data_IF_449767813817
#
_entry.id   IF_449767813817
#
_cell.length_a   1.000
_cell.length_b   1.000
_cell.length_c   1.000
_cell.angle_alpha   90.00
_cell.angle_beta   90.00
_cell.angle_gamma   90.00
#
_symmetry.space_group_name_H-M   'P 1'
#
loop_
_entity.id
_entity.type
_entity.pdbx_description
1 polymer ?
#
# COMPACT_ATOMS: atom_id res chain seq x y z
N UNK A 1 -16.13 -18.10 34.08
CA UNK A 1 -16.26 -18.29 32.59
C UNK A 1 -16.14 -16.82 32.02
N UNK A 2 -14.91 -16.83 31.42
CA UNK A 2 -15.18 -14.94 30.93
C UNK A 2 -15.75 -16.14 29.12
N UNK A 3 -16.34 -15.31 28.53
CA UNK A 3 -17.45 -14.96 27.68
C UNK A 3 -16.24 -15.00 26.42
N UNK A 4 -15.75 -16.00 25.60
CA UNK A 4 -14.53 -16.16 24.77
C UNK A 4 -14.72 -14.38 23.89
N UNK A 5 -13.47 -14.27 23.88
CA UNK A 5 -13.82 -12.77 22.91
C UNK A 5 -13.73 -13.21 21.74
N UNK A 6 -14.77 -13.13 20.85
CA UNK A 6 -14.37 -12.89 19.09
C UNK A 6 -13.29 -12.82 18.86
N UNK A 7 -12.82 -13.27 18.02
CA UNK A 7 -11.63 -13.11 17.28
C UNK A 7 -12.21 -12.15 15.66
N UNK A 8 -10.90 -11.23 15.80
CA UNK A 8 -11.11 -10.45 14.52
C UNK A 8 -12.08 -10.78 12.75
N UNK A 9 -11.44 -11.92 12.87
CA UNK A 9 -12.10 -12.77 11.78
C UNK A 9 -13.71 -13.21 11.77
N UNK A 10 -13.89 -12.99 13.00
CA UNK A 10 -15.43 -14.09 12.93
C UNK A 10 -16.53 -12.53 13.07
N UNK A 11 -15.96 -11.44 13.40
CA UNK A 11 -16.77 -10.20 13.18
C UNK A 11 -16.56 -9.49 11.78
N UNK A 12 -15.46 -9.66 11.32
CA UNK A 12 -15.14 -8.98 10.51
C UNK A 12 -15.94 -9.07 8.66
N UNK A 13 -17.02 -10.34 8.69
CA UNK A 13 -18.02 -10.18 7.51
C UNK A 13 -19.17 -8.87 8.04
N UNK A 14 -19.57 -8.54 9.80
CA UNK A 14 -20.32 -7.03 9.59
C UNK A 14 -19.69 -6.24 9.40
N UNK A 15 -18.57 -5.96 9.88
CA UNK A 15 -17.95 -4.59 9.53
C UNK A 15 -17.85 -4.39 8.07
N UNK A 16 -17.38 -5.30 7.14
CA UNK A 16 -17.67 -5.21 5.88
C UNK A 16 -18.44 -4.50 4.94
N UNK A 17 -19.70 -5.36 5.66
CA UNK A 17 -21.24 -5.00 5.21
C UNK A 17 -20.95 -3.13 5.16
N UNK A 18 -20.96 -3.03 6.92
CA UNK A 18 -20.85 -2.07 7.00
C UNK A 18 -20.23 -0.57 6.48
N UNK A 19 -18.93 -0.97 5.68
CA UNK A 19 -17.64 -0.58 5.10
C UNK A 19 -18.88 -0.20 3.69
N UNK A 20 -19.07 -1.65 2.92
CA UNK A 20 -19.89 -1.07 1.87
C UNK A 20 -20.53 -0.04 1.65
N UNK A 21 -21.61 0.16 2.59
CA UNK A 21 -22.82 1.06 3.06
C UNK A 21 -21.96 2.66 3.10
N UNK A 22 -20.84 2.37 4.29
CA UNK A 22 -20.37 3.46 4.52
C UNK A 22 -19.76 4.23 2.95
N UNK A 23 -19.26 3.60 2.05
CA UNK A 23 -18.47 4.04 0.96
C UNK A 23 -19.30 4.38 0.10
N UNK A 24 -20.16 3.69 -0.36
CA UNK A 24 -21.84 3.84 -1.19
C UNK A 24 -22.02 4.91 -0.95
N UNK A 25 -22.70 5.58 0.19
CA UNK A 25 -23.16 6.78 0.83
C UNK A 25 -22.43 7.93 0.66
N UNK A 26 -20.91 7.90 1.20
CA UNK A 26 -20.08 8.71 0.68
C UNK A 26 -19.76 9.09 -0.51
N UNK A 27 -19.90 8.21 -1.65
CA UNK A 27 -19.51 8.48 -3.17
C UNK A 27 -21.46 9.50 -3.57
N UNK A 28 -22.70 8.52 -3.32
CA UNK A 28 -23.18 9.22 -3.40
C UNK A 28 -23.37 11.06 -2.91
N UNK A 29 -23.32 10.90 -1.96
CA UNK A 29 -22.84 12.37 -0.95
C UNK A 29 -22.13 13.28 -1.58
N UNK A 30 -20.58 12.61 -2.46
CA UNK A 30 -19.67 13.89 -3.11
C UNK A 30 -20.30 13.91 -4.60
N UNK A 31 -20.84 12.88 -5.52
CA UNK A 31 -21.51 12.91 -6.51
C UNK A 31 -22.71 14.53 -6.24
N UNK A 32 -23.35 13.93 -5.01
CA UNK A 32 -24.54 15.33 -5.42
C UNK A 32 -23.75 16.67 -5.21
N UNK A 33 -22.98 16.85 -4.18
CA UNK A 33 -22.79 18.14 -3.10
C UNK A 33 -21.37 18.08 -3.78
N UNK A 34 -20.22 18.03 -4.20
CA UNK A 34 -19.51 17.71 -4.47
C UNK A 34 -18.42 17.67 -3.53
N UNK A 35 -16.66 18.16 -3.44
CA UNK A 35 -15.85 17.80 -1.96
C UNK A 35 -16.60 18.79 -0.62
N UNK A 36 -16.23 18.05 0.51
CA UNK A 36 -16.36 19.22 1.51
C UNK A 36 -14.90 20.09 1.83
N UNK A 37 -15.27 20.68 2.63
CA UNK A 37 -13.59 21.79 2.73
C UNK A 37 -12.60 21.09 2.96
N UNK A 38 -12.63 20.11 3.93
CA UNK A 38 -11.42 19.10 3.91
C UNK A 38 -10.99 18.02 3.32
N UNK A 39 -11.23 18.20 1.70
CA UNK A 39 -11.01 17.47 1.11
C UNK A 39 -9.96 16.43 0.90
N UNK A 40 -8.65 17.11 1.61
CA UNK A 40 -7.86 15.31 2.15
C UNK A 40 -8.04 14.68 2.96
N UNK A 41 -8.69 14.96 3.80
CA UNK A 41 -9.09 13.95 4.92
C UNK A 41 -10.35 12.82 4.45
N UNK A 42 -11.70 13.61 3.61
CA UNK A 42 -11.79 12.74 2.85
C UNK A 42 -11.59 11.75 2.07
N UNK A 43 -10.47 11.90 0.95
CA UNK A 43 -10.26 11.17 0.18
C UNK A 43 -9.16 10.49 0.69
N UNK A 44 -8.25 10.69 1.77
CA UNK A 44 -7.43 9.66 2.49
C UNK A 44 -8.17 8.71 3.41
N UNK A 45 -9.57 8.83 3.80
CA UNK A 45 -10.58 8.14 4.91
C UNK A 45 -11.29 7.13 3.19
N UNK A 46 -11.07 7.55 1.90
CA UNK A 46 -11.90 6.42 0.91
C UNK A 46 -10.49 5.52 0.47
N UNK A 47 -9.20 6.39 0.86
CA UNK A 47 -8.19 5.54 0.83
C UNK A 47 -8.06 4.38 1.68
N UNK A 48 -8.71 4.16 2.23
CA UNK A 48 -8.30 3.62 3.79
C UNK A 48 -9.55 2.21 3.58
N UNK A 49 -10.87 3.55 3.30
CA UNK A 49 -12.03 2.39 3.21
C UNK A 49 -11.86 1.39 1.85
N UNK A 50 -11.45 1.68 0.78
CA UNK A 50 -11.57 1.12 -0.47
C UNK A 50 -10.42 0.02 -0.16
N UNK A 51 -9.19 0.14 0.93
CA UNK A 51 -8.49 -0.66 0.78
C UNK A 51 -8.70 -1.74 1.66
N UNK A 52 -9.75 -1.62 2.55
CA UNK A 52 -10.41 -2.34 3.92
C UNK A 52 -11.52 -3.40 3.24
N UNK A 53 -12.06 -2.76 1.83
CA UNK A 53 -12.68 -3.51 1.08
C UNK A 53 -12.45 -4.77 0.09
N UNK A 54 -11.14 -4.15 -0.08
CA UNK A 54 -10.24 -4.78 -1.05
C UNK A 54 -9.44 -6.25 -0.27
N UNK A 55 -9.38 -6.12 1.43
CA UNK A 55 -8.63 -6.72 1.60
C UNK A 55 -10.25 -7.90 2.41
N UNK A 56 -11.41 -7.41 2.32
CA UNK A 56 -12.56 -8.11 2.72
C UNK A 56 -12.78 -8.82 1.61
N UNK A 57 -12.71 -8.23 0.17
CA UNK A 57 -12.94 -9.51 -0.93
C UNK A 57 -11.84 -10.56 -1.07
N UNK A 58 -10.55 -10.22 -0.76
CA UNK A 58 -9.99 -11.28 -0.41
C UNK A 58 -10.26 -12.87 0.29
N UNK A 59 -10.67 -11.93 1.79
CA UNK A 59 -10.13 -12.84 3.07
C UNK A 59 -11.78 -13.16 3.45
N UNK A 60 -12.81 -13.14 2.45
CA UNK A 60 -13.89 -13.45 2.84
C UNK A 60 -14.71 -14.47 2.01
N UNK A 61 -14.32 -14.02 0.79
CA UNK A 61 -14.84 -14.17 -0.63
C UNK A 61 -13.87 -14.74 -1.81
N UNK A 62 -12.63 -14.79 -1.35
CA UNK A 62 -11.45 -15.10 -2.32
C UNK A 62 -11.78 -14.56 -3.58
N UNK A 63 -11.88 -13.63 -3.96
CA UNK A 63 -12.21 -12.58 -5.45
C UNK A 63 -11.51 -12.10 -5.50
N UNK A 64 -10.20 -12.04 -5.40
CA UNK A 64 -9.15 -11.11 -6.16
C UNK A 64 -9.36 -10.19 -7.08
N UNK A 65 -10.38 -10.31 -8.03
CA UNK A 65 -10.76 -9.33 -9.22
C UNK A 65 -10.98 -8.45 -8.64
N UNK A 66 -12.19 -8.85 -7.90
CA UNK A 66 -12.94 -7.37 -6.90
C UNK A 66 -12.32 -6.63 -6.41
N UNK A 67 -11.05 -7.16 -5.50
CA UNK A 67 -10.12 -6.83 -4.65
C UNK A 67 -9.46 -5.71 -5.05
N UNK A 68 -8.99 -6.37 -6.34
CA UNK A 68 -7.59 -5.58 -7.23
C UNK A 68 -8.52 -4.29 -7.99
N UNK A 69 -9.75 -4.28 -8.03
CA UNK A 69 -10.44 -2.94 -8.48
C UNK A 69 -10.93 -2.11 -7.20
N UNK A 70 -10.64 -2.64 -6.29
CA UNK A 70 -10.57 -1.67 -5.28
C UNK A 70 -9.69 -0.89 -4.45
N UNK A 71 -8.15 -1.70 -4.77
CA UNK A 71 -6.95 -1.23 -4.85
C UNK A 71 -6.59 -0.10 -5.62
N UNK A 72 -7.23 -0.48 -6.70
CA UNK A 72 -7.42 0.34 -8.07
C UNK A 72 -8.19 1.98 -7.61
N UNK A 73 -8.41 1.65 -6.93
CA UNK A 73 -10.00 2.94 -6.46
C UNK A 73 -9.38 3.86 -5.25
N UNK A 74 -8.80 2.83 -4.20
CA UNK A 74 -7.58 3.19 -3.52
C UNK A 74 -6.60 4.13 -3.73
N UNK A 75 -5.71 3.48 -5.03
CA UNK A 75 -4.65 4.42 -5.71
C UNK A 75 -4.86 5.60 -6.10
N UNK A 76 -6.24 5.55 -7.23
CA UNK A 76 -7.20 6.82 -7.55
C UNK A 76 -7.34 7.53 -6.71
N UNK A 77 -7.99 7.07 -5.61
CA UNK A 77 -7.91 8.58 -4.46
C UNK A 77 -6.85 9.51 -3.80
N UNK A 78 -5.97 8.33 -3.59
CA UNK A 78 -4.14 8.99 -3.21
C UNK A 78 -3.65 9.98 -4.88
N UNK A 79 -4.07 8.94 -5.81
CA UNK A 79 -3.72 10.04 -7.03
C UNK A 79 -4.12 11.06 -7.01
N UNK A 80 -5.64 11.56 -6.43
CA UNK A 80 -6.78 12.72 -6.55
C UNK A 80 -5.29 13.32 -5.71
N UNK A 81 -5.44 12.94 -4.97
CA UNK A 81 -4.80 14.02 -3.03
C UNK A 81 -3.38 14.65 -4.00
N UNK A 82 -2.61 14.10 -4.50
CA UNK A 82 -1.00 14.10 -4.93
C UNK A 82 -1.32 15.61 -5.91
N UNK A 83 -2.62 15.01 -7.34
CA UNK A 83 -2.45 15.80 -8.33
C UNK A 83 -3.84 17.19 -7.73
N UNK A 84 -4.18 17.03 -6.72
CA UNK A 84 -5.05 18.28 -6.19
C UNK A 84 -3.84 19.47 -5.44
N UNK A 85 -3.08 18.66 -4.56
CA UNK A 85 -2.28 19.63 -3.96
C UNK A 85 -0.78 20.17 -4.80
N UNK A 86 -0.66 19.49 -5.81
CA UNK A 86 0.10 20.21 -7.19
C UNK A 86 0.33 21.19 -7.75
N UNK A 87 -1.96 20.81 -8.18
CA UNK A 87 -2.42 22.08 -8.74
C UNK A 87 -2.88 23.16 -8.06
N UNK A 88 -2.88 22.85 -6.47
CA UNK A 88 -2.70 24.34 -5.82
C UNK A 88 -4.69 23.89 -5.77
N UNK A 89 -5.08 23.32 -6.42
CA UNK A 89 -6.73 23.10 -6.33
C UNK A 89 -7.41 22.66 -4.94
N UNK A 90 -8.53 22.86 -4.32
CA UNK A 90 -8.75 22.37 -3.05
C UNK A 90 -7.39 23.07 -1.98
N UNK A 91 -7.69 22.84 -0.22
CA UNK A 91 -6.93 23.07 0.50
C UNK A 91 -6.55 21.41 0.75
N UNK A 92 -5.65 21.24 0.06
CA UNK A 92 -5.16 19.60 0.72
C UNK A 92 -4.02 20.28 1.72
N UNK A 93 -3.91 19.38 2.61
CA UNK A 93 -2.57 19.42 3.59
C UNK A 93 -1.45 19.14 2.91
N UNK A 94 -0.40 19.75 3.24
CA UNK A 94 1.22 18.91 3.00
C UNK A 94 1.10 17.70 3.65
N UNK A 95 0.46 17.55 5.07
CA UNK A 95 0.56 16.08 5.78
C UNK A 95 0.51 14.94 5.42
N UNK A 96 -0.38 15.21 4.19
CA UNK A 96 -1.07 13.46 3.03
C UNK A 96 -0.44 13.33 1.86
N UNK A 97 0.70 14.48 1.91
CA UNK A 97 1.83 14.22 0.78
C UNK A 97 3.42 14.14 1.07
N UNK A 98 3.17 13.86 2.28
CA UNK A 98 4.55 13.17 2.68
C UNK A 98 4.74 11.67 2.43
N UNK A 99 6.46 11.45 2.38
CA UNK A 99 6.81 10.46 2.44
C UNK A 99 6.66 9.09 3.11
N UNK A 100 6.03 9.14 3.96
CA UNK A 100 5.61 8.40 5.17
C UNK A 100 4.40 7.44 4.47
N UNK A 101 3.67 7.87 3.49
CA UNK A 101 2.47 7.63 2.58
C UNK A 101 2.82 6.47 1.47
N UNK A 102 4.27 6.62 1.51
CA UNK A 102 4.72 5.23 0.21
C UNK A 102 4.17 3.97 0.54
N UNK A 103 3.29 3.33 1.43
CA UNK A 103 2.63 2.24 0.98
C UNK A 103 1.44 2.06 0.36
N UNK A 104 0.97 3.35 -0.29
CA UNK A 104 -0.08 4.08 -0.73
C UNK A 104 0.42 3.38 -2.26
N UNK A 105 1.86 3.42 -2.80
CA UNK A 105 2.56 2.61 -4.18
C UNK A 105 1.74 1.45 -3.77
N UNK A 106 2.22 0.40 -2.99
CA UNK A 106 1.49 -1.13 -3.09
C UNK A 106 0.51 -0.96 -3.62
N UNK A 107 -0.61 0.04 -2.98
CA UNK A 107 -2.32 -0.17 -3.08
C UNK A 107 -2.06 -0.13 -4.77
N UNK A 108 -1.53 0.68 -5.43
CA UNK A 108 -1.48 0.55 -7.18
C UNK A 108 -0.71 -0.35 -8.04
N UNK A 109 0.37 -0.78 -7.23
CA UNK A 109 0.92 -2.08 -7.83
C UNK A 109 -0.11 -3.75 -7.86
N UNK A 110 -0.89 -3.47 -6.36
CA UNK A 110 -1.94 -4.59 -6.20
C UNK A 110 -2.73 -4.72 -7.23
N UNK A 111 -3.11 -3.64 -7.66
CA UNK A 111 -4.31 -3.41 -8.88
C UNK A 111 -3.77 -3.59 -10.17
N UNK A 112 -2.76 -4.02 -10.39
CA UNK A 112 -2.03 -4.28 -11.63
C UNK A 112 -2.48 -3.83 -12.83
N UNK A 113 -2.73 -2.23 -12.26
CA UNK A 113 -3.35 -1.24 -13.74
C UNK A 113 -2.28 0.03 -13.61
N UNK A 114 -1.12 -0.98 -15.01
CA UNK A 114 0.20 -0.03 -14.57
C UNK A 114 0.11 1.81 -15.41
N UNK A 115 -1.34 1.99 -16.04
CA UNK A 115 -1.42 3.54 -15.53
C UNK A 115 -1.48 3.88 -14.39
N UNK A 116 -2.21 3.57 -13.79
CA UNK A 116 -2.31 3.79 -12.20
C UNK A 116 -0.89 3.93 -11.27
N UNK A 117 0.04 2.50 -11.58
CA UNK A 117 1.03 2.48 -10.91
C UNK A 117 2.22 3.54 -11.32
N UNK A 118 2.57 3.70 -12.56
CA UNK A 118 3.04 4.83 -13.18
C UNK A 118 2.82 6.41 -12.83
N UNK A 119 1.73 6.86 -12.75
CA UNK A 119 0.88 7.60 -12.41
C UNK A 119 1.24 8.28 -10.72
N UNK A 120 1.02 6.90 -10.04
CA UNK A 120 1.12 7.83 -8.77
C UNK A 120 2.54 7.84 -8.19
N UNK A 121 3.21 6.81 -8.90
CA UNK A 121 4.55 6.58 -8.47
C UNK A 121 5.87 7.95 -8.99
N UNK A 122 5.22 8.33 -10.28
CA UNK A 122 5.65 9.96 -10.97
C UNK A 122 5.59 11.28 -10.17
N UNK A 123 3.98 11.06 -9.28
CA UNK A 123 3.87 11.83 -8.60
C UNK A 123 4.13 11.97 -6.68
N UNK A 124 4.59 10.74 -6.45
CA UNK A 124 5.43 10.99 -5.35
C UNK A 124 6.19 11.24 -4.87
N UNK A 125 6.44 11.74 -3.63
CA UNK A 125 7.44 12.99 -3.34
C UNK A 125 7.85 14.08 -4.29
N UNK A 126 9.17 14.21 -4.37
CA UNK A 126 9.91 15.57 -5.30
C UNK A 126 9.13 17.16 -4.36
N UNK A 127 8.96 16.96 -3.29
CA UNK A 127 7.98 18.36 -2.64
C UNK A 127 9.01 18.83 -1.75
N UNK A 128 10.24 19.23 -1.78
CA UNK A 128 11.56 19.45 -0.70
C UNK A 128 11.09 20.51 0.30
N UNK A 129 10.26 21.37 0.46
CA UNK A 129 9.74 22.09 1.14
C UNK A 129 9.01 21.02 2.06
N UNK A 130 7.96 20.20 1.56
CA UNK A 130 7.28 19.45 2.50
C UNK A 130 7.79 18.53 2.98
N UNK A 131 8.85 18.07 2.64
CA UNK A 131 9.64 16.87 2.73
C UNK A 131 10.64 16.58 3.61
N UNK A 132 10.72 18.50 4.34
CA UNK A 132 12.00 18.54 5.20
C UNK A 132 11.99 17.92 6.30
N UNK A 133 10.82 17.69 6.78
CA UNK A 133 10.28 17.31 8.17
C UNK A 133 10.24 15.85 8.28
N UNK A 134 9.87 14.80 7.08
CA UNK A 134 9.71 14.15 6.89
C UNK A 134 11.07 13.22 7.24
N UNK A 135 10.88 11.62 7.96
CA UNK A 135 11.89 10.75 8.33
C UNK A 135 13.04 10.34 7.38
N UNK A 136 14.16 9.85 7.83
CA UNK A 136 14.98 10.02 6.46
C UNK A 136 14.58 8.62 6.04
N UNK A 137 14.48 7.64 6.50
CA UNK A 137 14.39 6.20 6.22
C UNK A 137 12.95 5.69 5.39
N UNK A 138 11.92 6.64 5.91
CA UNK A 138 10.31 6.94 5.18
C UNK A 138 10.81 7.03 3.72
N UNK A 139 11.71 8.58 3.51
CA UNK A 139 11.98 8.72 2.06
C UNK A 139 12.87 8.08 1.41
N UNK A 140 14.10 7.43 2.46
CA UNK A 140 14.56 5.85 1.77
C UNK A 140 13.77 5.12 0.78
N UNK A 141 13.32 4.80 1.52
CA UNK A 141 12.35 3.86 1.02
C UNK A 141 11.04 3.67 0.10
N UNK A 142 10.95 5.16 0.16
CA UNK A 142 9.75 5.50 -0.97
C UNK A 142 10.12 5.73 -2.18
N UNK A 143 11.20 6.83 -1.97
CA UNK A 143 11.54 6.82 -3.10
C UNK A 143 12.41 5.69 -4.05
N UNK A 144 12.96 4.75 -3.14
CA UNK A 144 13.64 3.24 -3.29
C UNK A 144 12.32 2.99 -4.41
N UNK A 145 11.02 2.68 -4.05
CA UNK A 145 9.69 1.81 -4.30
C UNK A 145 9.60 2.77 -5.57
N UNK A 146 9.44 4.09 -5.28
CA UNK A 146 9.11 5.28 -6.38
C UNK A 146 10.14 4.78 -8.05
N UNK A 147 11.19 4.83 -7.93
CA UNK A 147 12.00 4.36 -8.87
C UNK A 147 11.98 3.21 -9.43
N UNK A 148 12.13 1.63 -8.33
CA UNK A 148 11.89 1.03 -9.31
C UNK A 148 10.90 0.20 -9.86
N UNK A 149 9.54 1.45 -9.38
CA UNK A 149 8.52 1.27 -10.11
C UNK A 149 8.50 1.99 -11.36
N UNK A 150 9.08 2.86 -11.44
CA UNK A 150 9.36 3.60 -12.83
C UNK A 150 10.28 3.09 -13.64
N UNK A 151 11.41 1.72 -13.21
CA UNK A 151 12.30 1.36 -13.67
C UNK A 151 13.49 2.22 -14.32
N UNK A 152 13.27 3.00 -12.95
CA UNK A 152 14.96 3.93 -13.50
C UNK A 152 16.12 2.92 -12.50
N UNK A 153 16.97 3.09 -12.88
CA UNK A 153 18.38 2.64 -12.40
C UNK A 153 18.30 3.82 -10.96
N UNK A 154 18.77 2.85 -9.88
CA UNK A 154 19.04 3.59 -8.71
C UNK A 154 20.08 3.41 -7.88
N UNK A 155 20.77 2.15 -8.79
CA UNK A 155 22.29 1.48 -8.37
C UNK A 155 22.80 2.93 -7.60
N UNK A 156 23.60 3.57 -8.00
CA UNK A 156 24.23 4.79 -7.69
C UNK A 156 23.46 6.26 -6.87
N UNK A 157 21.99 5.63 -6.60
CA UNK A 157 21.55 6.83 -5.71
C UNK A 157 21.93 6.50 -4.24
N UNK A 158 21.49 7.67 -3.39
CA UNK A 158 22.00 8.04 -1.65
C UNK A 158 21.26 7.07 -1.01
N UNK A 159 19.75 6.49 -1.54
CA UNK A 159 19.08 5.37 -1.06
C UNK A 159 19.52 4.44 -1.06
N UNK A 160 20.35 3.69 -2.33
CA UNK A 160 20.59 2.44 -1.93
C UNK A 160 21.37 2.75 -0.87
N UNK A 161 22.67 3.05 -0.66
CA UNK A 161 23.94 3.21 0.27
C UNK A 161 22.69 3.31 2.05
N UNK A 162 21.75 4.42 1.78
CA UNK A 162 20.72 3.80 3.33
C UNK A 162 20.22 2.67 3.61
N UNK A 163 19.77 1.64 2.64
CA UNK A 163 19.35 0.51 2.71
C UNK A 163 20.36 -0.51 2.64
N UNK A 164 21.64 0.12 2.66
CA UNK A 164 22.91 -1.37 2.42
C UNK A 164 23.08 -1.42 3.79
N UNK A 165 23.18 0.07 4.57
CA UNK A 165 23.25 0.24 6.04
C UNK A 165 22.29 -0.29 6.89
N UNK A 166 20.64 -0.07 6.50
CA UNK A 166 19.68 -0.63 7.34
C UNK A 166 19.85 -2.12 7.31
N UNK A 167 19.87 -3.17 5.79
CA UNK A 167 20.23 -4.30 5.82
C UNK A 167 21.20 -5.07 6.83
N UNK A 168 22.32 -4.05 7.25
CA UNK A 168 23.00 -4.86 8.40
C UNK A 168 22.78 -4.51 9.69
N UNK A 169 21.48 -4.09 10.05
CA UNK A 169 21.23 -3.74 11.34
C UNK A 169 21.12 -5.40 12.17
N UNK A 170 20.98 -5.54 13.21
CA UNK A 170 21.69 -6.99 13.59
C UNK A 170 19.74 -7.03 13.92
N UNK A 171 18.80 -6.02 14.56
CA UNK A 171 18.18 -6.33 15.17
C UNK A 171 16.24 -6.49 13.76
N UNK A 172 15.69 -7.41 14.19
CA UNK A 172 14.53 -7.11 13.01
C UNK A 172 13.52 -5.96 13.54
N UNK A 173 13.81 -5.33 11.82
CA UNK A 173 12.75 -4.45 11.90
C UNK A 173 12.01 -3.86 10.73
N UNK A 174 11.02 -3.30 10.46
CA UNK A 174 10.39 -3.36 9.35
C UNK A 174 11.23 -2.13 8.16
N UNK A 175 12.54 -1.46 8.76
CA UNK A 175 12.90 -0.73 7.76
C UNK A 175 14.03 -1.79 7.21
N UNK A 176 14.89 -2.89 8.11
CA UNK A 176 15.38 -3.77 7.36
C UNK A 176 14.74 -4.97 6.87
N UNK A 177 13.33 -5.16 7.06
CA UNK A 177 12.83 -5.85 6.11
C UNK A 177 12.47 -5.18 4.86
N UNK A 178 12.22 -4.02 4.76
CA UNK A 178 12.24 -3.19 3.82
C UNK A 178 14.01 -3.05 2.62
N UNK A 179 14.30 -2.42 3.50
CA UNK A 179 15.91 -3.02 2.89
C UNK A 179 16.31 -3.89 2.34
N UNK A 180 16.13 -5.15 2.51
CA UNK A 180 16.72 -6.56 2.27
C UNK A 180 15.76 -6.84 0.90
N UNK A 181 14.82 -6.68 0.85
CA UNK A 181 13.71 -6.97 -0.19
C UNK A 181 13.95 -6.18 -1.28
N UNK A 182 14.06 -4.71 -1.04
CA UNK A 182 14.47 -3.65 -1.99
C UNK A 182 15.46 -4.00 -2.59
N UNK A 183 16.78 -3.86 -1.95
CA UNK A 183 18.33 -4.43 -2.48
C UNK A 183 18.26 -5.98 -2.88
N UNK A 184 17.20 -6.83 -2.73
CA UNK A 184 17.40 -8.21 -3.28
C UNK A 184 16.96 -7.84 -4.53
N UNK A 185 15.62 -6.87 -5.06
CA UNK A 185 14.99 -6.38 -6.24
C UNK A 185 15.87 -5.52 -7.08
N UNK A 186 16.91 -4.69 -6.72
CA UNK A 186 17.68 -3.99 -7.38
C UNK A 186 18.80 -4.90 -8.03
N UNK A 187 19.67 -6.25 -6.96
CA UNK A 187 20.41 -6.70 -7.03
C UNK A 187 20.33 -8.12 -8.27
N UNK A 188 18.68 -7.96 -8.48
CA UNK A 188 18.09 -9.43 -8.86
C UNK A 188 18.45 -11.07 -8.22
N UNK A 189 18.52 -10.60 -6.76
CA UNK A 189 18.99 -11.61 -5.67
C UNK A 189 17.43 -12.35 -4.91
N UNK A 190 16.97 -13.78 -5.47
CA UNK A 190 16.12 -14.23 -5.23
C UNK A 190 16.01 -14.40 -3.65
N UNK A 191 17.07 -14.45 -2.99
CA UNK A 191 17.22 -15.53 -1.77
C UNK A 191 17.71 -14.15 -0.84
N UNK A 192 18.10 -12.67 -1.19
CA UNK A 192 17.82 -11.73 -0.59
C UNK A 192 16.08 -11.23 -0.32
N UNK A 193 15.68 -11.13 -1.07
CA UNK A 193 14.09 -10.93 -1.41
C UNK A 193 13.54 -11.73 -0.49
N UNK A 194 13.72 -12.92 -0.60
CA UNK A 194 12.70 -13.82 0.33
C UNK A 194 13.10 -13.84 1.95
N UNK A 195 14.28 -13.72 1.79
CA UNK A 195 14.91 -13.16 3.00
C UNK A 195 14.05 -11.98 3.94
N UNK A 196 14.52 -10.67 2.85
CA UNK A 196 13.17 -9.81 3.39
C UNK A 196 12.02 -10.12 3.02
N UNK A 197 10.78 -10.79 2.86
CA UNK A 197 9.56 -10.93 2.65
C UNK A 197 9.29 -11.70 3.65
N UNK A 198 10.04 -12.23 4.28
CA UNK A 198 9.98 -13.01 5.54
C UNK A 198 10.08 -12.55 6.81
N UNK A 199 11.00 -12.03 6.72
CA UNK A 199 11.15 -10.63 8.19
C UNK A 199 10.00 -9.64 7.59
N UNK A 200 9.68 -9.70 7.05
CA UNK A 200 8.36 -8.88 6.74
C UNK A 200 6.78 -9.10 7.43
N UNK A 201 6.56 -10.54 7.05
CA UNK A 201 6.16 -11.34 7.77
C UNK A 201 6.15 -11.41 8.90
N UNK A 202 7.66 -11.57 9.49
CA UNK A 202 7.65 -11.93 10.89
C UNK A 202 6.81 -10.54 12.26
N UNK A 203 7.67 -9.37 11.17
CA UNK A 203 7.64 -7.78 11.86
C UNK A 203 5.87 -7.53 11.96
N UNK A 204 5.24 -8.00 10.78
CA UNK A 204 3.70 -7.80 10.66
C UNK A 204 2.75 -8.78 11.70
N UNK A 205 3.30 -10.04 11.93
CA UNK A 205 2.73 -10.64 13.61
C UNK A 205 2.87 -10.65 14.72
N UNK A 206 4.21 -9.87 14.66
CA UNK A 206 4.92 -8.90 15.99
C UNK A 206 3.80 -7.50 16.12
N UNK A 207 3.39 -7.17 15.50
CA UNK A 207 2.32 -5.88 15.38
C UNK A 207 1.04 -6.69 15.54
N UNK A 208 0.57 -7.89 15.67
CA UNK A 208 -0.71 -8.22 16.31
C UNK A 208 -1.55 -7.55 17.67
N UNK A 209 -0.74 -6.76 18.30
CA UNK A 209 -1.27 -6.49 19.19
C UNK A 209 -1.72 -4.54 19.20
N UNK A 210 -1.36 -4.51 17.45
CA UNK A 210 -1.14 -2.75 17.53
C UNK A 210 -1.79 -2.72 16.32
N UNK A 211 -2.07 -3.42 15.88
CA UNK A 211 -3.06 -3.89 14.47
C UNK A 211 -4.42 -5.10 14.87
N UNK A 212 -4.37 -5.03 16.53
CA UNK A 212 -5.51 -5.69 16.31
C UNK A 212 -6.73 -5.19 16.55
N UNK A 213 -7.77 -5.75 15.67
CA UNK A 213 -9.27 -5.50 15.54
C UNK A 213 -9.27 -4.38 14.27
N UNK A 214 -7.87 -4.81 13.17
CA UNK A 214 -8.34 -4.47 12.38
C UNK A 214 -8.14 -5.29 10.67
N UNK A 215 -8.74 -5.01 9.87
CA UNK A 215 -8.41 -5.40 8.60
C UNK A 215 -6.97 -6.09 8.27
N UNK A 216 -6.17 -5.36 8.27
CA UNK A 216 -4.38 -5.16 8.78
C UNK A 216 -4.21 -6.65 9.48
N UNK A 217 -4.71 -7.04 10.34
CA UNK A 217 -4.43 -7.88 11.31
C UNK A 217 -4.53 -9.70 10.26
N UNK A 218 -5.25 -9.64 9.50
CA UNK A 218 -6.26 -10.47 8.59
C UNK A 218 -4.49 -10.37 7.04
N UNK A 219 -3.94 -9.10 6.93
CA UNK A 219 -3.93 -9.63 5.59
C UNK A 219 -2.31 -8.45 5.24
N UNK A 220 -1.06 -8.79 4.86
CA UNK A 220 0.22 -8.20 5.12
C UNK A 220 0.10 -7.23 3.77
N UNK A 221 -0.63 -6.01 3.36
CA UNK A 221 -0.45 -5.08 2.47
C UNK A 221 1.17 -5.14 1.94
N UNK A 222 2.38 -4.02 3.29
CA UNK A 222 3.66 -4.23 2.33
C UNK A 222 3.97 -5.71 2.05
N UNK A 223 4.04 -6.73 2.45
CA UNK A 223 4.77 -8.13 1.81
C UNK A 223 3.95 -8.20 0.71
N UNK A 224 2.81 -8.13 0.68
CA UNK A 224 2.22 -8.43 -0.96
C UNK A 224 2.26 -7.77 -2.13
N UNK A 225 2.78 -6.18 -1.70
CA UNK A 225 3.17 -5.20 -2.51
C UNK A 225 5.17 -5.22 -2.87
N UNK A 226 5.28 -5.49 -1.68
CA UNK A 226 6.89 -5.94 -1.91
C UNK A 226 7.10 -7.58 -2.98
N UNK A 227 6.07 -8.50 -2.67
CA UNK A 227 6.29 -10.00 -3.44
C UNK A 227 5.96 -9.40 -4.96
N UNK A 228 4.85 -8.46 -5.00
CA UNK A 228 4.38 -8.17 -6.48
C UNK A 228 5.82 -7.57 -7.07
N UNK A 229 6.19 -6.62 -6.45
CA UNK A 229 7.45 -5.54 -7.06
C UNK A 229 8.39 -6.57 -7.46
N UNK A 230 8.68 -8.14 -6.58
CA UNK A 230 9.75 -8.78 -6.98
C UNK A 230 9.27 -9.17 -8.64
N UNK A 231 8.13 -10.10 -8.42
CA UNK A 231 7.56 -10.67 -9.52
C UNK A 231 7.36 -9.89 -10.57
N UNK A 232 6.86 -8.90 -10.70
CA UNK A 232 6.97 -8.08 -12.01
C UNK A 232 8.53 -7.89 -12.29
N UNK A 233 9.19 -7.85 -11.35
CA UNK A 233 10.83 -7.66 -11.55
C UNK A 233 11.67 -8.99 -12.67
N UNK A 234 10.77 -10.04 -12.48
CA UNK A 234 11.45 -11.38 -12.67
C UNK A 234 11.80 -12.47 -11.54
N UNK A 235 11.96 -12.16 -10.33
CA UNK A 235 12.30 -13.07 -9.16
C UNK A 235 10.88 -13.42 -8.64
N UNK A 236 11.78 -14.73 -8.53
CA UNK A 236 11.13 -15.67 -7.84
C UNK A 236 10.58 -15.25 -6.00
N UNK A 237 9.34 -15.70 -6.00
CA UNK A 237 8.76 -15.53 -4.52
C UNK A 237 8.37 -16.70 -4.16
N UNK A 238 9.14 -17.46 -2.76
CA UNK A 238 8.55 -18.11 -2.86
C UNK A 238 7.69 -18.16 -0.64
N UNK A 239 7.28 -17.21 -0.80
CA UNK A 239 6.31 -17.63 0.57
C UNK A 239 4.93 -17.90 0.57
N UNK A 240 4.93 -18.69 2.06
CA UNK A 240 3.94 -19.46 2.36
C UNK A 240 3.56 -19.07 3.67
N UNK A 241 2.24 -17.92 3.74
CA UNK A 241 2.07 -17.40 4.86
C UNK A 241 0.50 -17.11 4.35
N UNK A 242 -0.05 -17.67 5.32
CA UNK A 242 -2.00 -17.12 5.01
C UNK A 242 -1.89 -15.54 5.28
N UNK A 243 -1.75 -14.66 5.67
CA UNK A 243 -1.22 -13.25 5.59
C UNK A 243 -0.74 -12.49 3.98
N UNK A 244 -0.43 -13.80 3.54
CA UNK A 244 0.31 -13.20 2.26
C UNK A 244 -0.52 -14.16 1.02
N UNK A 245 -1.88 -13.94 0.62
CA UNK A 245 -2.29 -15.31 -0.59
C UNK A 245 -2.16 -15.21 -1.55
N UNK A 246 -1.32 -15.86 -1.92
CA UNK A 246 -0.58 -16.41 -3.53
C UNK A 246 -1.59 -15.37 -4.59
N UNK A 247 -2.98 -15.77 -4.69
CA UNK A 247 -3.85 -15.64 -5.51
C UNK A 247 -3.55 -13.99 -6.12
N UNK A 248 -3.49 -13.05 -4.64
CA UNK A 248 -3.27 -11.69 -4.60
C UNK A 248 -2.71 -11.07 -5.40
N UNK A 249 -1.26 -12.37 -5.94
CA UNK A 249 -0.09 -12.30 -6.65
C UNK A 249 -0.24 -12.12 -8.41
N UNK A 250 -0.93 -13.10 -8.42
CA UNK A 250 -1.35 -13.14 -9.90
C UNK A 250 -1.94 -12.08 -10.28
N UNK A 251 -1.25 -12.17 -11.92
CA UNK A 251 -1.92 -11.13 -12.89
C UNK A 251 -3.28 -11.44 -12.93
N UNK A 252 -3.92 -10.13 -13.07
CA UNK A 252 -5.32 -10.42 -14.03
C UNK A 252 -5.64 -8.86 -14.48
N UNK A 253 -6.16 -9.67 -15.68
CA UNK A 253 -6.82 -8.11 -16.52
C UNK A 253 -7.88 -7.94 -16.34
N UNK A 254 -7.79 -6.88 -15.64
CA UNK A 254 -9.22 -5.83 -14.84
C UNK A 254 -9.46 -4.42 -15.89
N UNK A 255 -11.01 -4.84 -16.28
CA UNK A 255 -11.20 -3.66 -16.70
C UNK A 255 -12.11 -2.49 -15.58
N UNK A 256 -10.70 -1.63 -14.75
CA UNK A 256 -11.30 -0.74 -13.98
C UNK A 256 -11.75 0.19 -14.53
N UNK A 257 -13.46 1.00 -13.76
CA UNK A 257 -14.08 1.47 -14.42
C UNK A 257 -13.52 3.00 -14.30
N UNK A 258 -13.70 3.73 -15.03
CA UNK A 258 -13.64 5.79 -14.70
C UNK A 258 -13.68 6.38 -12.94
N UNK A 259 -12.92 6.59 -12.34
CA UNK A 259 -13.45 7.32 -11.31
C UNK A 259 -14.33 8.62 -11.40
N UNK A 260 -15.45 8.37 -11.50
CA UNK A 260 -16.32 10.35 -11.66
C UNK A 260 -16.65 10.49 -10.24
N UNK A 261 -15.96 10.04 -9.16
CA UNK A 261 -16.36 10.75 -7.90
C UNK A 261 -14.68 11.65 -7.67
N UNK A 262 -13.88 11.68 -8.21
CA UNK A 262 -12.57 12.38 -7.72
C UNK A 262 -12.12 13.38 -8.67
#
# INVERSE_FOLDING_TARGET
MVKGKKSYLEIFPEIYQEMIERVEKRIKKFKANGFPANVSFYLSGMVGDFRDLGIGEIILKEDFKKAKVYFYYAAKAQEAIYTMYDSKQNNISADFVSTVFYPKLFLALLSDQDKIIQSLAQLFGGREKEEIDDDSIDKCIGYSIKYILLNQDITEKAYIKELKELSNAKELSWDKSYALTLLGIVNKDSSLVNEGLNFVVECHKKLKSDIKETPEELLCIPALGLAKMALKKGIDVSLNDSAIPMGVLEYYDIKCPEVDFV
#
